data_IF_989170657178
#
_entry.id   IF_989170657178
#
_cell.length_a   1.000
_cell.length_b   1.000
_cell.length_c   1.000
_cell.angle_alpha   90.00
_cell.angle_beta   90.00
_cell.angle_gamma   90.00
#
_symmetry.space_group_name_H-M   'P 1'
#
loop_
_entity.id
_entity.type
_entity.pdbx_description
1 polymer ?
#
# COMPACT_ATOMS: atom_id res chain seq x y z
N UNK A 1 -52.85 -5.46 -54.57
CA UNK A 1 -51.84 -4.67 -53.65
C UNK A 1 -52.16 -3.75 -52.78
N UNK A 2 -52.94 -4.28 -51.53
CA UNK A 2 -53.44 -3.84 -50.35
C UNK A 2 -52.79 -4.05 -49.14
N UNK A 3 -52.15 -5.16 -48.75
CA UNK A 3 -51.35 -5.66 -47.40
C UNK A 3 -50.08 -4.67 -47.50
N UNK A 4 -48.94 -5.18 -48.45
CA UNK A 4 -47.72 -4.02 -48.66
C UNK A 4 -47.93 -3.22 -47.82
N UNK A 5 -48.71 -2.22 -48.16
CA UNK A 5 -48.79 -0.77 -47.58
C UNK A 5 -48.93 -0.41 -46.40
N UNK A 6 -50.41 -1.01 -45.89
CA UNK A 6 -50.25 -1.61 -43.94
C UNK A 6 -49.16 -1.95 -43.50
N UNK A 7 -48.65 -2.42 -43.87
CA UNK A 7 -47.39 -3.60 -43.08
C UNK A 7 -45.87 -1.95 -43.19
N UNK A 8 -45.78 -1.84 -44.44
CA UNK A 8 -44.96 -0.09 -44.19
C UNK A 8 -45.37 0.30 -43.52
N UNK A 9 -46.52 1.29 -43.67
CA UNK A 9 -47.13 2.29 -42.58
C UNK A 9 -46.68 1.95 -40.83
N UNK A 10 -47.07 0.42 -40.68
CA UNK A 10 -47.05 -0.24 -39.24
C UNK A 10 -45.49 -0.86 -39.11
N UNK A 11 -44.82 -0.41 -39.88
CA UNK A 11 -42.93 -0.83 -39.77
C UNK A 11 -42.80 0.43 -39.76
N UNK A 12 -42.96 1.17 -40.26
CA UNK A 12 -42.24 2.89 -39.99
C UNK A 12 -42.83 3.73 -38.82
N UNK A 13 -43.90 3.26 -38.19
CA UNK A 13 -44.42 3.59 -36.77
C UNK A 13 -44.09 3.02 -35.68
N UNK A 14 -43.43 1.58 -35.42
CA UNK A 14 -43.04 0.92 -34.63
C UNK A 14 -41.75 0.79 -34.70
N UNK A 15 -41.49 1.08 -35.40
CA UNK A 15 -39.15 0.91 -36.00
C UNK A 15 -38.84 1.78 -34.87
N UNK A 16 -39.07 3.30 -34.64
CA UNK A 16 -38.91 4.28 -34.06
C UNK A 16 -38.67 3.91 -32.57
N UNK A 17 -39.60 4.08 -31.77
CA UNK A 17 -40.26 3.67 -30.55
C UNK A 17 -39.01 2.17 -30.07
N UNK A 18 -39.16 1.01 -30.76
CA UNK A 18 -38.51 -0.47 -30.70
C UNK A 18 -36.97 0.24 -30.84
N UNK A 19 -36.56 0.91 -31.47
CA UNK A 19 -35.31 1.78 -31.48
C UNK A 19 -34.66 1.95 -30.50
N UNK A 20 -35.69 3.27 -29.83
CA UNK A 20 -35.18 4.24 -28.73
C UNK A 20 -35.43 3.27 -27.36
N UNK A 21 -36.08 2.28 -27.70
CA UNK A 21 -36.20 1.20 -26.00
C UNK A 21 -34.92 0.37 -26.20
N UNK A 22 -34.36 -0.34 -27.30
CA UNK A 22 -32.92 -1.00 -27.20
C UNK A 22 -31.80 -0.19 -27.29
N UNK A 23 -31.93 0.86 -27.66
CA UNK A 23 -30.51 1.74 -27.09
C UNK A 23 -30.60 2.33 -25.83
N UNK A 24 -32.30 2.25 -24.93
CA UNK A 24 -32.25 2.63 -23.74
C UNK A 24 -31.87 1.59 -22.73
N UNK A 25 -32.37 -0.11 -23.52
CA UNK A 25 -31.99 -1.22 -22.70
C UNK A 25 -30.24 -1.05 -22.81
N UNK A 26 -29.43 -0.52 -23.80
CA UNK A 26 -28.22 -1.04 -24.19
C UNK A 26 -27.43 -0.37 -23.28
N UNK A 27 -27.92 1.02 -23.14
CA UNK A 27 -27.01 2.00 -22.63
C UNK A 27 -27.65 1.36 -20.78
N UNK A 28 -28.72 1.46 -20.47
CA UNK A 28 -28.83 0.64 -19.21
C UNK A 28 -27.83 0.10 -19.15
N UNK A 29 -27.59 -1.31 -19.50
CA UNK A 29 -26.90 -2.61 -19.78
C UNK A 29 -25.68 -2.24 -19.34
N UNK A 30 -24.58 -1.14 -19.82
CA UNK A 30 -23.37 0.06 -20.54
C UNK A 30 -23.27 0.37 -19.27
N UNK A 31 -23.90 1.23 -18.68
CA UNK A 31 -24.34 2.16 -17.01
C UNK A 31 -23.81 0.96 -16.32
N UNK A 32 -24.51 -0.24 -16.06
CA UNK A 32 -23.86 -1.15 -14.71
C UNK A 32 -22.90 -2.19 -14.59
N UNK A 33 -22.39 -2.56 -16.28
CA UNK A 33 -21.45 -3.50 -16.64
C UNK A 33 -20.11 -2.44 -17.40
N UNK A 34 -20.45 -1.33 -17.88
CA UNK A 34 -19.22 -0.72 -18.28
C UNK A 34 -18.11 -0.46 -17.60
N UNK A 35 -16.95 -0.48 -18.18
CA UNK A 35 -16.01 0.04 -17.29
C UNK A 35 -15.66 1.25 -16.85
N UNK A 36 -16.73 1.73 -16.79
CA UNK A 36 -16.93 3.30 -15.85
C UNK A 36 -18.07 3.59 -15.31
N UNK A 37 -18.94 1.91 -15.37
CA UNK A 37 -20.32 1.82 -14.30
C UNK A 37 -19.80 1.83 -13.14
N UNK A 38 -21.28 1.59 -12.31
CA UNK A 38 -20.95 2.07 -10.96
C UNK A 38 -20.17 0.98 -10.20
N UNK A 39 -20.27 -0.44 -10.41
CA UNK A 39 -19.37 -1.31 -10.23
C UNK A 39 -17.59 -0.54 -10.17
N UNK A 40 -17.39 -0.72 -11.84
CA UNK A 40 -15.79 -0.46 -11.95
C UNK A 40 -15.74 0.72 -11.28
N UNK A 41 -16.34 1.91 -11.07
CA UNK A 41 -16.03 3.61 -9.83
C UNK A 41 -15.62 2.98 -8.56
N UNK A 42 -16.62 1.67 -7.97
CA UNK A 42 -16.57 1.29 -6.55
C UNK A 42 -15.48 0.35 -6.40
N UNK A 43 -14.84 -0.48 -7.17
CA UNK A 43 -13.68 -1.09 -7.27
C UNK A 43 -12.73 0.04 -7.80
N UNK A 44 -12.50 0.69 -8.41
CA UNK A 44 -11.46 1.77 -8.37
C UNK A 44 -11.07 2.45 -7.03
N UNK A 45 -12.55 3.07 -6.57
CA UNK A 45 -12.64 3.79 -5.33
C UNK A 45 -11.63 2.51 -3.99
N UNK A 46 -11.94 1.18 -3.92
CA UNK A 46 -11.28 0.58 -2.82
C UNK A 46 -10.11 0.29 -2.90
N UNK A 47 -9.23 0.05 -4.90
CA UNK A 47 -7.95 -0.13 -5.17
C UNK A 47 -7.40 0.88 -4.69
N UNK A 48 -7.85 2.46 -5.17
CA UNK A 48 -7.41 3.45 -4.70
C UNK A 48 -6.91 3.94 -3.39
N UNK A 49 -7.87 3.24 -2.77
CA UNK A 49 -7.67 2.95 -0.88
C UNK A 49 -6.68 2.33 -0.54
N UNK A 50 -6.90 1.12 -1.09
CA UNK A 50 -5.28 0.05 -0.81
C UNK A 50 -4.20 0.79 -1.24
N UNK A 51 -3.99 1.63 -2.47
CA UNK A 51 -2.93 1.86 -2.64
C UNK A 51 -1.79 2.85 -1.88
N UNK A 52 -3.37 3.74 -1.07
CA UNK A 52 -2.99 4.48 -0.20
C UNK A 52 -2.55 4.52 1.06
N UNK A 53 -3.08 3.07 1.31
CA UNK A 53 -2.77 2.57 2.66
C UNK A 53 -1.35 1.79 2.44
N UNK A 54 -1.21 0.90 0.99
CA UNK A 54 -0.10 0.42 0.75
C UNK A 54 1.14 1.46 0.95
N UNK A 55 1.09 2.35 0.66
CA UNK A 55 2.19 3.67 0.15
C UNK A 55 2.25 4.46 1.66
N UNK A 56 1.54 4.15 2.20
CA UNK A 56 1.71 4.75 3.90
C UNK A 56 2.88 3.84 4.82
N UNK A 57 1.67 2.13 4.80
CA UNK A 57 2.96 1.35 4.98
C UNK A 57 4.22 1.10 5.00
N UNK A 58 4.33 1.70 3.95
CA UNK A 58 5.57 1.84 3.17
C UNK A 58 6.50 2.61 3.16
N UNK A 59 5.68 3.71 3.58
CA UNK A 59 6.98 4.78 4.48
C UNK A 59 6.68 4.77 5.64
N UNK A 60 5.83 4.01 6.46
CA UNK A 60 6.33 3.95 7.95
C UNK A 60 7.72 2.95 8.54
N UNK A 61 7.45 1.68 7.37
CA UNK A 61 8.80 0.69 7.12
C UNK A 61 9.61 1.45 6.89
N UNK A 62 9.92 2.14 5.65
CA UNK A 62 10.90 3.15 5.30
C UNK A 62 11.62 3.83 6.75
N UNK A 63 10.78 4.87 7.18
CA UNK A 63 10.99 5.62 8.20
C UNK A 63 12.05 4.51 9.30
N UNK A 64 11.24 3.58 9.48
CA UNK A 64 11.71 2.27 10.62
C UNK A 64 13.46 1.69 9.97
N UNK A 65 13.22 1.38 9.11
CA UNK A 65 14.59 1.15 8.46
C UNK A 65 15.50 1.98 8.33
N UNK A 66 15.22 3.82 8.01
CA UNK A 66 15.99 4.18 7.90
C UNK A 66 16.80 4.68 9.30
N UNK A 67 15.88 4.80 10.47
CA UNK A 67 16.22 5.08 11.87
C UNK A 67 17.79 4.00 12.18
N UNK A 68 16.99 2.48 11.62
CA UNK A 68 18.28 1.49 11.74
C UNK A 68 19.60 1.56 11.11
N UNK A 69 19.63 2.12 9.67
CA UNK A 69 20.51 2.38 8.91
C UNK A 69 21.53 3.22 9.85
N UNK A 70 20.87 4.50 9.95
CA UNK A 70 21.34 5.59 10.43
C UNK A 70 22.12 5.16 12.16
N UNK A 71 21.55 4.57 13.06
CA UNK A 71 22.19 3.99 14.18
C UNK A 71 23.42 3.59 13.87
N UNK A 72 23.48 2.72 12.45
CA UNK A 72 24.84 1.46 11.90
C UNK A 72 25.43 2.42 11.56
N UNK A 73 25.71 4.00 11.27
CA UNK A 73 26.63 5.01 10.16
C UNK A 73 27.98 5.03 11.54
N UNK A 74 29.22 5.19 10.89
CA UNK A 74 30.03 5.65 11.46
C UNK A 74 29.88 6.88 13.00
N UNK A 75 29.31 7.97 12.23
CA UNK A 75 28.79 9.02 13.21
C UNK A 75 28.07 8.37 14.26
N UNK A 76 27.12 7.66 14.08
CA UNK A 76 26.50 7.44 15.16
C UNK A 76 26.90 6.56 16.10
N UNK A 77 27.92 5.94 15.98
CA UNK A 77 29.08 4.58 17.02
C UNK A 77 29.56 5.35 17.87
N UNK A 78 28.88 5.41 18.79
CA UNK A 78 29.02 6.28 20.26
C UNK A 78 30.38 5.39 20.89
N UNK A 79 31.24 6.40 20.99
CA UNK A 79 32.55 6.70 21.88
C UNK A 79 32.37 5.42 23.19
N UNK A 80 31.47 6.60 23.86
CA UNK A 80 31.28 5.51 24.86
C UNK A 80 30.94 3.85 24.79
N UNK A 81 30.14 3.55 24.19
CA UNK A 81 29.73 2.38 23.68
C UNK A 81 30.35 1.55 23.69
N UNK A 82 31.29 2.01 22.96
CA UNK A 82 32.50 1.22 22.23
C UNK A 82 33.44 0.92 23.41
N UNK A 83 33.61 2.44 24.46
CA UNK A 83 34.59 1.73 25.49
C UNK A 83 33.70 0.81 26.77
N UNK A 84 32.60 1.07 26.87
CA UNK A 84 31.91 0.10 27.54
C UNK A 84 32.02 -1.23 27.02
N UNK A 85 31.90 -1.38 25.66
CA UNK A 85 32.03 -2.98 25.20
C UNK A 85 33.62 -3.43 25.36
N UNK A 86 34.39 -2.58 25.30
CA UNK A 86 35.74 -2.65 24.86
C UNK A 86 36.09 -3.25 26.50
N UNK A 87 35.44 -2.70 27.50
CA UNK A 87 35.80 -3.04 28.92
C UNK A 87 35.37 -4.53 29.41
N UNK A 88 33.65 -4.45 28.94
CA UNK A 88 32.91 -5.73 29.37
C UNK A 88 33.65 -6.73 28.62
N UNK A 89 34.24 -6.51 27.38
CA UNK A 89 34.30 -8.32 26.30
C UNK A 89 36.00 -8.13 26.91
N UNK A 90 36.86 -7.20 26.38
CA UNK A 90 38.46 -7.19 26.94
C UNK A 90 39.25 -7.13 28.06
N UNK A 91 38.20 -6.85 29.19
CA UNK A 91 38.95 -6.03 30.53
C UNK A 91 39.72 -5.47 30.11
N UNK A 92 39.79 -4.42 29.32
CA UNK A 92 40.64 -3.05 28.94
C UNK A 92 40.43 -2.50 29.96
N UNK A 93 41.38 -1.32 30.01
CA UNK A 93 41.60 -0.43 31.21
C UNK A 93 42.24 0.83 30.89
N UNK A 94 42.05 1.85 31.27
CA UNK A 94 42.70 3.23 30.68
C UNK A 94 43.80 3.44 31.71
N UNK A 95 45.05 3.94 31.77
CA UNK A 95 46.09 4.70 32.37
C UNK A 95 45.13 5.36 33.72
N UNK A 96 45.59 4.88 35.21
CA UNK A 96 45.02 5.79 36.23
C UNK A 96 43.67 4.70 36.39
N UNK A 97 43.36 3.83 36.27
CA UNK A 97 41.55 3.05 36.34
C UNK A 97 42.07 2.19 37.56
N UNK A 98 41.16 2.11 38.81
CA UNK A 98 41.13 1.31 39.25
C UNK A 98 40.63 -0.10 39.11
N UNK A 99 41.16 -1.42 38.47
CA UNK A 99 40.41 -2.75 38.31
C UNK A 99 40.32 -3.09 39.74
N UNK A 100 39.27 -3.68 39.95
CA UNK A 100 38.89 -4.45 41.00
C UNK A 100 38.45 -5.82 40.81
N UNK A 101 38.57 -6.97 40.98
CA UNK A 101 38.51 -8.52 39.93
C UNK A 101 37.56 -8.78 40.75
N UNK A 102 36.30 -9.30 40.61
CA UNK A 102 35.45 -9.98 40.99
C UNK A 102 35.67 -11.04 41.54
N UNK A 103 34.61 -11.38 42.82
CA UNK A 103 35.12 -12.56 44.02
C UNK A 103 34.30 -14.10 42.60
N UNK A 104 35.08 -14.77 43.40
CA UNK A 104 34.97 -15.78 42.48
C UNK A 104 33.56 -16.34 41.90
N UNK A 105 32.46 -16.04 42.60
CA UNK A 105 31.81 -16.37 42.06
C UNK A 105 30.60 -15.24 41.66
N UNK A 106 31.17 -13.99 41.13
CA UNK A 106 30.25 -13.10 40.81
C UNK A 106 31.03 -12.55 39.52
N UNK A 107 30.63 -13.08 38.53
CA UNK A 107 30.76 -12.86 36.86
C UNK A 107 29.46 -12.24 36.14
N UNK A 108 30.50 -11.36 35.69
CA UNK A 108 28.98 -10.37 35.04
C UNK A 108 28.73 -11.36 33.61
N UNK A 109 28.96 -12.53 33.23
CA UNK A 109 29.14 -13.36 32.20
C UNK A 109 29.41 -14.87 32.33
#
# INVERSE_FOLDING_TARGET
MRPLRLIKRAIRTVAPPVLFLSLTAYFGWNALHGAHGIHAYQDQLVLQQQALQAQQDAKDEQAVWHRRVLALKEKALDADILDERSRAMLNLTRNGDIVVPYSPHDKLF
#
